data_IF_382811274679
#
_entry.id   IF_382811274679
#
_cell.length_a   1.000
_cell.length_b   1.000
_cell.length_c   1.000
_cell.angle_alpha   90.00
_cell.angle_beta   90.00
_cell.angle_gamma   90.00
#
_symmetry.space_group_name_H-M   'P 1'
#
loop_
_entity.id
_entity.type
_entity.pdbx_description
1 polymer ?
#
# COMPACT_ATOMS: atom_id res chain seq x y z
N UNK A 1 -4.45 21.83 -23.66
CA UNK A 1 -4.83 20.85 -23.31
C UNK A 1 -3.86 21.27 -21.44
N UNK A 2 -4.31 21.56 -20.52
CA UNK A 2 -3.76 21.92 -19.61
C UNK A 2 -2.89 20.21 -18.49
N UNK A 3 -1.90 20.16 -18.55
CA UNK A 3 -1.29 19.02 -18.08
C UNK A 3 -1.47 18.12 -16.88
N UNK A 4 -2.08 16.80 -16.60
CA UNK A 4 -2.77 16.62 -15.72
C UNK A 4 -1.85 16.84 -14.00
N UNK A 5 -1.66 17.39 -13.30
CA UNK A 5 -1.09 17.25 -12.16
C UNK A 5 -0.79 16.14 -11.64
N UNK A 6 0.38 15.08 -11.51
CA UNK A 6 -0.02 14.13 -10.70
C UNK A 6 0.78 14.60 -9.52
N UNK A 7 0.14 13.39 -8.72
CA UNK A 7 1.79 13.86 -7.25
C UNK A 7 3.26 12.72 -7.86
N UNK A 8 4.42 13.63 -7.13
CA UNK A 8 5.42 13.01 -7.08
C UNK A 8 5.59 11.99 -6.02
N UNK A 9 6.42 11.06 -6.36
CA UNK A 9 6.56 10.22 -5.39
C UNK A 9 7.17 10.14 -4.33
N UNK A 10 7.63 11.46 -3.99
CA UNK A 10 7.79 12.11 -2.44
C UNK A 10 6.35 12.54 -1.74
N UNK A 11 5.76 13.41 -2.61
CA UNK A 11 4.24 13.57 -2.23
C UNK A 11 3.89 12.49 -2.02
N UNK A 12 3.97 11.19 -2.13
CA UNK A 12 2.55 10.27 -2.13
C UNK A 12 3.04 9.47 -0.80
N UNK A 13 4.05 9.64 -0.67
CA UNK A 13 5.14 9.33 0.44
C UNK A 13 4.96 10.14 1.89
N UNK A 14 4.88 11.76 1.52
CA UNK A 14 4.47 12.97 2.36
C UNK A 14 2.73 12.10 3.11
N UNK A 15 1.79 11.74 2.07
CA UNK A 15 0.82 11.73 2.14
C UNK A 15 0.36 10.08 2.88
N UNK A 16 0.67 9.49 2.76
CA UNK A 16 0.90 7.98 3.25
C UNK A 16 1.58 8.40 4.37
N UNK A 17 2.75 8.76 4.74
CA UNK A 17 2.91 9.25 6.29
C UNK A 17 2.28 9.96 6.95
N UNK A 18 1.34 11.22 6.50
CA UNK A 18 0.63 11.69 7.01
C UNK A 18 -0.89 11.04 7.50
N UNK A 19 -1.15 10.50 6.60
CA UNK A 19 -2.62 9.78 6.88
C UNK A 19 -2.35 8.42 7.37
N UNK A 20 -1.20 8.05 8.06
CA UNK A 20 -0.82 6.82 8.88
C UNK A 20 -0.97 5.55 7.82
N UNK A 21 -0.66 5.50 6.89
CA UNK A 21 -0.84 4.09 5.53
C UNK A 21 -2.77 3.62 5.93
N UNK A 22 -3.62 4.46 6.27
CA UNK A 22 -4.93 4.21 6.25
C UNK A 22 -6.06 4.86 4.75
N UNK A 23 -6.49 4.33 4.36
CA UNK A 23 -7.45 4.78 3.50
C UNK A 23 -8.05 5.83 4.22
N UNK A 24 -8.06 7.10 3.77
CA UNK A 24 -9.07 8.08 4.11
C UNK A 24 -10.99 8.08 4.08
N UNK A 25 -10.94 7.14 3.30
CA UNK A 25 -12.39 6.98 2.70
C UNK A 25 -13.11 5.53 3.41
N UNK A 26 -12.34 4.24 3.77
CA UNK A 26 -12.69 3.41 4.12
C UNK A 26 -12.32 2.96 5.70
N UNK A 27 -11.01 3.82 5.96
CA UNK A 27 -10.27 2.95 7.33
C UNK A 27 -9.93 1.52 7.10
N UNK A 28 -9.52 1.47 5.69
CA UNK A 28 -8.50 0.00 5.50
C UNK A 28 -7.25 0.46 6.27
N UNK A 29 -6.39 -0.17 6.49
CA UNK A 29 -5.24 -0.52 6.78
C UNK A 29 -4.59 -0.40 4.82
N UNK A 30 -3.34 0.50 4.59
CA UNK A 30 -3.13 0.49 3.10
C UNK A 30 -1.70 -0.18 3.26
N UNK A 31 -0.92 -0.83 4.15
CA UNK A 31 0.26 -1.42 4.98
C UNK A 31 0.36 -2.66 4.40
N UNK A 32 0.57 -3.96 3.57
CA UNK A 32 0.88 -5.09 2.83
C UNK A 32 1.50 -6.12 3.87
N UNK A 33 1.97 -5.58 4.07
CA UNK A 33 2.53 -6.24 5.46
C UNK A 33 1.40 -7.05 6.43
N UNK A 34 0.10 -6.25 6.76
CA UNK A 34 -1.06 -6.60 7.39
C UNK A 34 -1.99 -7.70 6.61
N UNK A 35 -1.79 -7.77 4.68
CA UNK A 35 -2.14 -8.82 4.39
C UNK A 35 -2.01 -9.88 3.64
N UNK A 36 -0.51 -10.00 3.60
CA UNK A 36 0.29 -11.15 2.88
C UNK A 36 0.36 -10.96 1.27
N UNK A 37 -0.68 -12.24 1.49
CA UNK A 37 -0.55 -12.60 0.15
C UNK A 37 -2.30 -12.73 -0.34
N UNK A 38 -3.02 -12.11 0.60
CA UNK A 38 -4.26 -11.95 0.33
C UNK A 38 -4.97 -11.76 -1.23
N UNK A 39 -5.61 -11.99 -1.85
CA UNK A 39 -5.50 -11.33 -3.27
C UNK A 39 -6.67 -10.36 -3.21
N UNK A 40 -7.37 -9.79 -2.36
CA UNK A 40 -8.27 -8.80 -1.75
C UNK A 40 -7.43 -7.51 -1.48
N UNK A 41 -6.17 -7.41 -1.28
CA UNK A 41 -5.09 -6.75 -1.24
C UNK A 41 -5.47 -5.34 -1.99
N UNK A 42 -5.84 -3.71 -1.23
CA UNK A 42 -5.86 -3.18 -1.93
C UNK A 42 -4.38 -1.79 -2.17
N UNK A 43 -3.70 -1.76 -3.24
CA UNK A 43 -2.83 -0.89 -3.01
C UNK A 43 -3.01 0.75 -2.66
N UNK A 44 -1.95 1.21 -1.92
CA UNK A 44 -1.94 3.05 -1.71
C UNK A 44 -2.25 3.19 -3.07
N UNK A 45 -2.78 4.34 -3.03
CA UNK A 45 -3.28 5.42 -4.08
C UNK A 45 -3.17 6.88 -3.74
N UNK A 46 -2.90 8.14 -4.11
CA UNK A 46 -2.96 8.74 -3.88
C UNK A 46 -4.06 9.63 -5.17
N UNK A 47 -5.35 10.23 -4.28
CA UNK A 47 -6.60 10.78 -5.12
C UNK A 47 -6.39 12.61 -4.77
N UNK A 48 -7.02 13.20 -5.64
CA UNK A 48 -7.29 14.45 -5.83
C UNK A 48 -8.56 14.59 -4.79
N UNK A 49 -8.94 15.55 -3.83
CA UNK A 49 -9.52 15.77 -3.53
C UNK A 49 -10.50 16.56 -4.63
N UNK A 50 -10.28 17.76 -4.84
CA UNK A 50 -10.44 18.23 -6.40
C UNK A 50 -10.18 17.76 -7.02
N UNK A 51 -10.53 17.54 -7.85
CA UNK A 51 -10.38 16.68 -9.32
C UNK A 51 -9.20 17.83 -10.08
N UNK A 52 -8.15 17.15 -10.23
CA UNK A 52 -7.53 17.59 -11.63
C UNK A 52 -7.81 18.44 -12.42
N UNK A 53 -8.96 18.03 -13.04
CA UNK A 53 -9.96 18.02 -14.35
C UNK A 53 -10.80 19.23 -14.01
N UNK A 54 -10.91 19.91 -12.66
CA UNK A 54 -11.51 20.62 -11.80
C UNK A 54 -10.97 21.77 -11.23
N UNK A 55 -9.27 21.90 -11.73
CA UNK A 55 -8.16 22.73 -11.57
C UNK A 55 -7.74 22.35 -9.99
N UNK A 56 -8.10 21.48 -9.03
CA UNK A 56 -7.23 20.55 -8.30
C UNK A 56 -5.54 20.65 -8.32
N UNK A 57 -4.34 21.09 -7.29
CA UNK A 57 -3.63 21.31 -7.43
C UNK A 57 -3.15 19.72 -6.86
N UNK A 58 -1.47 19.30 -7.22
CA UNK A 58 -0.61 18.27 -6.59
C UNK A 58 -0.24 18.49 -5.57
N UNK A 59 -0.34 19.60 -4.43
CA UNK A 59 -0.05 20.21 -3.14
C UNK A 59 -0.44 18.67 -2.00
N UNK A 60 -0.05 19.05 -0.93
CA UNK A 60 -0.09 17.52 0.10
C UNK A 60 -2.06 18.05 0.59
N UNK A 61 -2.33 18.78 0.14
CA UNK A 61 -3.52 19.77 1.05
C UNK A 61 -4.81 18.76 0.22
N UNK A 62 -4.55 18.72 -1.16
CA UNK A 62 -5.19 18.32 -2.35
C UNK A 62 -5.34 17.07 -2.55
N UNK A 63 -4.15 16.24 -1.79
CA UNK A 63 -4.50 14.87 -1.70
C UNK A 63 -5.03 14.26 -0.29
N UNK A 64 -5.43 12.97 -0.73
CA UNK A 64 -5.69 11.90 0.45
C UNK A 64 -5.18 10.48 -0.14
N UNK A 65 -4.90 9.47 0.83
CA UNK A 65 -4.82 8.51 0.65
C UNK A 65 -5.89 7.58 0.74
N UNK A 66 -5.88 6.43 -0.28
CA UNK A 66 -7.17 5.81 -0.88
C UNK A 66 -6.35 4.45 -1.37
N UNK A 67 -7.34 2.90 -0.79
CA UNK A 67 -7.24 1.82 -1.50
C UNK A 67 -8.09 2.17 -3.15
N UNK A 68 -7.32 1.27 -3.99
CA UNK A 68 -7.48 1.68 -5.20
C UNK A 68 -8.82 1.35 -5.84
N UNK A 69 -9.49 0.30 -4.84
CA UNK A 69 -10.87 0.32 -5.15
C UNK A 69 -12.05 0.86 -4.75
N UNK A 70 -11.17 2.10 -3.24
CA UNK A 70 -11.94 3.16 -3.17
C UNK A 70 -12.06 4.47 -4.08
N UNK A 71 -10.43 4.83 -4.41
CA UNK A 71 -10.35 5.54 -5.36
C UNK A 71 -11.16 5.26 -6.80
N UNK A 72 -11.75 4.23 -7.24
CA UNK A 72 -12.13 3.89 -8.48
C UNK A 72 -13.75 3.93 -8.35
N UNK A 73 -14.93 3.93 -7.43
CA UNK A 73 -16.21 3.93 -7.09
C UNK A 73 -15.95 5.52 -6.50
N UNK A 74 -14.90 6.37 -6.25
CA UNK A 74 -15.29 8.02 -5.60
C UNK A 74 -14.73 8.90 -7.25
N UNK A 75 -15.28 7.92 -8.01
CA UNK A 75 -16.21 9.20 -9.38
C UNK A 75 -17.48 9.71 -9.17
N UNK A 76 -18.24 9.11 -8.04
CA UNK A 76 -19.13 9.96 -7.69
C UNK A 76 -18.85 11.32 -6.80
N UNK A 77 -18.56 12.38 -6.87
CA UNK A 77 -17.32 13.32 -5.93
C UNK A 77 -19.05 14.15 -5.41
N UNK A 78 -20.45 13.98 -5.07
CA UNK A 78 -20.96 14.21 -4.33
C UNK A 78 -21.05 14.29 -2.70
N UNK A 79 -20.50 12.53 -2.40
CA UNK A 79 -20.46 12.47 -1.00
C UNK A 79 -19.16 11.98 -0.52
N UNK A 80 -18.09 12.64 -0.63
CA UNK A 80 -16.75 12.36 0.04
C UNK A 80 -16.91 12.14 1.51
N UNK A 81 -17.65 12.00 2.01
CA UNK A 81 -17.05 11.55 3.67
C UNK A 81 -16.05 11.17 4.16
N UNK A 82 -14.53 11.93 3.85
CA UNK A 82 -13.48 10.73 4.80
C UNK A 82 -13.80 10.37 6.22
N UNK A 83 -13.41 9.35 6.16
CA UNK A 83 -13.72 8.33 8.00
C UNK A 83 -11.99 8.94 8.33
N UNK A 84 -10.86 8.82 7.74
CA UNK A 84 -10.03 8.92 8.41
C UNK A 84 -9.05 10.03 7.53
N UNK A 85 -8.28 11.21 8.07
CA UNK A 85 -7.87 11.89 7.49
C UNK A 85 -6.52 13.21 8.56
N UNK A 86 -5.19 12.65 7.89
CA UNK A 86 -4.27 13.60 8.73
C UNK A 86 -3.68 12.62 10.47
N UNK A 87 -4.22 11.07 9.95
CA UNK A 87 -3.64 10.03 11.03
C UNK A 87 -5.12 10.19 11.96
N UNK A 88 -6.24 10.49 11.60
CA UNK A 88 -7.34 10.97 12.36
C UNK A 88 -8.59 10.53 12.52
N UNK A 89 -9.84 9.37 13.06
CA UNK A 89 -10.78 9.49 12.62
C UNK A 89 -11.60 10.88 12.55
N UNK A 90 -12.20 11.17 11.89
CA UNK A 90 -12.63 12.19 11.93
C UNK A 90 -14.64 11.86 12.25
N UNK A 91 -15.08 13.39 13.07
CA UNK A 91 -16.28 13.03 13.51
C UNK A 91 -17.35 12.31 13.47
N UNK A 92 -18.09 11.93 11.96
CA UNK A 92 -18.61 11.72 11.70
C UNK A 92 -19.17 10.32 10.49
N UNK A 93 -18.66 9.31 11.84
CA UNK A 93 -18.32 8.20 10.94
C UNK A 93 -19.65 6.98 11.43
N UNK A 94 -20.48 7.10 11.07
CA UNK A 94 -21.82 5.77 11.07
C UNK A 94 -21.27 4.57 10.78
N UNK A 95 -19.88 4.36 11.61
CA UNK A 95 -19.29 2.79 12.10
C UNK A 95 -19.83 2.48 13.04
N UNK A 96 -19.81 0.51 13.10
CA UNK A 96 -19.51 0.20 14.18
C UNK A 96 -18.49 0.58 15.38
N UNK A 97 -18.58 0.18 16.61
CA UNK A 97 -17.63 0.22 18.09
C UNK A 97 -16.69 -0.62 17.63
N UNK A 98 -16.89 -1.77 16.70
CA UNK A 98 -15.46 -2.54 16.34
C UNK A 98 -14.50 -2.16 15.64
N UNK A 99 -15.77 -1.73 14.23
CA UNK A 99 -14.70 -1.11 13.21
C UNK A 99 -13.87 0.30 14.09
N UNK A 100 -14.14 1.19 14.52
CA UNK A 100 -14.09 2.28 15.17
C UNK A 100 -12.31 1.64 15.96
N UNK A 101 -12.55 1.11 16.87
CA UNK A 101 -11.30 0.53 17.55
C UNK A 101 -10.24 -0.31 16.89
N UNK A 102 -10.84 -1.12 15.49
CA UNK A 102 -9.63 -1.43 14.45
C UNK A 102 -9.14 -0.30 13.90
N UNK A 103 -9.39 1.08 13.45
CA UNK A 103 -9.02 1.98 13.11
C UNK A 103 -7.85 2.60 13.73
N UNK A 104 -8.59 2.67 15.30
CA UNK A 104 -7.93 3.72 15.81
C UNK A 104 -6.60 2.76 16.29
N UNK A 105 -6.63 1.42 16.64
CA UNK A 105 -5.66 0.41 17.15
C UNK A 105 -4.54 0.52 15.47
N UNK A 106 -5.06 0.30 14.26
CA UNK A 106 -3.98 0.77 13.20
C UNK A 106 -3.70 1.91 13.18
N UNK A 107 -3.77 3.45 13.44
CA UNK A 107 -3.70 4.62 13.98
C UNK A 107 -2.86 4.84 14.84
N UNK A 108 -2.62 4.03 16.02
CA UNK A 108 -1.96 4.13 16.75
C UNK A 108 -0.48 3.66 16.11
N UNK A 109 -0.75 2.01 16.47
CA UNK A 109 0.62 1.18 15.36
C UNK A 109 1.17 2.34 14.60
N UNK A 110 0.48 3.18 13.53
CA UNK A 110 1.51 3.13 12.66
C UNK A 110 1.75 5.28 12.52
N UNK A 111 1.66 5.22 14.29
CA UNK A 111 1.72 6.90 14.39
C UNK A 111 3.20 7.25 14.24
N UNK A 112 4.12 6.29 14.23
CA UNK A 112 5.87 6.21 14.06
C UNK A 112 6.14 6.00 12.59
N UNK A 113 5.31 5.77 11.31
CA UNK A 113 5.13 5.89 10.20
C UNK A 113 6.29 7.04 9.91
N UNK A 114 7.63 6.63 9.33
CA UNK A 114 8.32 7.47 8.33
C UNK A 114 8.27 7.80 6.74
N UNK A 115 8.62 8.20 5.92
CA UNK A 115 8.45 9.07 4.68
C UNK A 115 9.06 7.70 3.70
N UNK A 116 9.99 6.87 4.75
CA UNK A 116 10.74 6.09 4.40
C UNK A 116 9.80 4.55 3.51
N UNK A 117 9.34 4.13 4.77
CA UNK A 117 8.16 3.17 4.62
C UNK A 117 7.32 3.25 3.56
N UNK A 118 6.63 4.55 2.98
CA UNK A 118 5.95 4.16 1.59
C UNK A 118 6.57 3.49 0.47
N UNK A 119 7.95 3.63 0.60
CA UNK A 119 8.90 3.30 -0.73
C UNK A 119 8.83 1.30 -0.22
N UNK A 120 9.25 1.13 1.20
CA UNK A 120 9.04 -0.05 1.22
C UNK A 120 7.68 -0.92 1.12
N UNK A 121 6.58 -0.76 0.96
CA UNK A 121 4.99 -0.77 1.00
C UNK A 121 5.07 -0.81 -0.55
N UNK A 122 5.63 -0.13 -1.73
CA UNK A 122 5.72 0.10 -3.07
C UNK A 122 6.63 -1.11 -3.37
N UNK A 123 7.64 -1.17 -2.73
CA UNK A 123 8.30 -2.08 -3.24
C UNK A 123 7.80 -3.95 -2.77
N UNK A 124 7.28 -3.85 -1.97
CA UNK A 124 6.38 -5.04 -1.51
C UNK A 124 5.08 -5.10 -2.22
N UNK A 125 4.88 -4.50 -2.70
CA UNK A 125 3.26 -4.34 -3.46
C UNK A 125 4.12 -4.69 -4.82
N UNK A 126 5.26 -4.21 -5.39
CA UNK A 126 5.60 -5.14 -6.81
C UNK A 126 5.71 -6.10 -6.70
N UNK A 127 6.10 -6.88 -5.49
CA UNK A 127 6.40 -8.66 -5.57
C UNK A 127 5.11 -9.26 -5.44
N UNK A 128 4.01 -8.71 -5.04
CA UNK A 128 2.84 -9.03 -4.81
C UNK A 128 1.81 -8.97 -6.74
N UNK A 129 2.00 -7.69 -6.88
CA UNK A 129 1.46 -7.17 -8.24
C UNK A 129 2.52 -8.56 -9.18
N UNK A 130 3.75 -8.98 -9.31
CA UNK A 130 4.30 -10.10 -9.97
C UNK A 130 3.89 -11.18 -10.09
N UNK A 131 3.47 -11.82 -8.87
CA UNK A 131 2.91 -12.93 -8.42
C UNK A 131 1.48 -12.99 -9.34
N UNK A 132 0.37 -11.55 -9.20
CA UNK A 132 -0.54 -11.54 -9.85
C UNK A 132 -0.41 -11.52 -11.63
N UNK A 133 0.41 -10.90 -11.78
CA UNK A 133 0.15 -10.67 -13.69
C UNK A 133 0.83 -11.79 -13.79
N UNK A 134 1.79 -12.50 -13.43
CA UNK A 134 2.32 -13.94 -14.33
C UNK A 134 1.33 -14.74 -13.90
N UNK A 135 0.94 -15.08 -12.32
CA UNK A 135 -0.96 -15.72 -12.70
C UNK A 135 -1.65 -15.52 -13.93
N UNK A 136 -2.04 -14.35 -14.20
CA UNK A 136 -2.91 -14.12 -15.00
C UNK A 136 -2.44 -14.19 -16.84
N UNK A 137 -1.32 -14.04 -16.64
CA UNK A 137 -0.43 -14.34 -18.08
C UNK A 137 -0.22 -15.66 -18.40
N UNK A 138 0.07 -16.97 -17.21
CA UNK A 138 -0.40 -18.14 -17.28
C UNK A 138 -1.74 -18.38 -17.45
N UNK A 139 -2.93 -17.96 -17.74
CA UNK A 139 -3.80 -18.11 -17.56
C UNK A 139 -4.89 -17.32 -19.10
N UNK A 140 -3.60 -16.88 -19.52
CA UNK A 140 -4.19 -16.33 -20.91
C UNK A 140 -4.57 -14.79 -21.02
N UNK A 141 -4.52 -14.17 -19.68
CA UNK A 141 -4.50 -12.56 -19.55
C UNK A 141 -3.44 -11.96 -20.37
N UNK A 142 -3.95 -10.96 -21.44
CA UNK A 142 -3.03 -10.12 -21.63
C UNK A 142 -2.56 -9.15 -20.98
N UNK A 143 -1.02 -8.99 -20.36
CA UNK A 143 -1.03 -7.94 -19.30
C UNK A 143 0.59 -7.03 -19.96
N UNK A 144 0.05 -5.90 -19.88
CA UNK A 144 1.52 -4.80 -20.43
C UNK A 144 2.81 -5.68 -20.39
N UNK A 145 2.84 -5.56 -18.56
CA UNK A 145 4.12 -5.76 -18.13
C UNK A 145 3.82 -7.28 -17.21
N UNK A 146 5.31 -7.79 -17.32
CA UNK A 146 5.58 -9.06 -16.71
C UNK A 146 6.41 -9.13 -15.54
N UNK A 147 6.45 -10.14 -14.96
CA UNK A 147 7.10 -10.65 -13.50
C UNK A 147 8.14 -9.89 -13.00
N UNK A 148 8.64 -9.99 -14.41
CA UNK A 148 10.54 -9.60 -14.32
C UNK A 148 10.23 -8.20 -14.34
N UNK A 149 9.83 -7.30 -15.02
CA UNK A 149 9.59 -5.80 -14.77
C UNK A 149 9.05 -5.42 -13.36
N UNK A 150 8.08 -6.17 -12.93
CA UNK A 150 7.49 -5.90 -11.49
C UNK A 150 8.74 -6.20 -10.17
N UNK A 151 9.71 -6.87 -10.71
CA UNK A 151 10.41 -7.40 -9.77
C UNK A 151 11.67 -6.47 -9.89
N UNK A 152 11.78 -6.03 -10.96
CA UNK A 152 12.87 -4.98 -10.69
C UNK A 152 12.29 -3.71 -10.35
N UNK A 153 11.19 -3.17 -10.73
CA UNK A 153 10.58 -2.17 -10.27
C UNK A 153 10.42 -2.21 -8.41
N UNK A 154 10.24 -3.46 -7.99
CA UNK A 154 10.02 -3.79 -6.68
C UNK A 154 11.83 -3.28 -6.17
N UNK A 155 13.03 -4.33 -6.70
CA UNK A 155 14.20 -3.75 -6.03
C UNK A 155 14.67 -1.94 -6.24
N UNK A 156 14.26 -1.44 -7.28
CA UNK A 156 14.21 0.16 -7.52
C UNK A 156 13.78 0.83 -6.09
N UNK A 157 12.52 0.53 -5.45
CA UNK A 157 12.03 1.26 -4.30
C UNK A 157 12.95 0.74 -3.10
N UNK A 158 12.90 -0.83 -2.92
CA UNK A 158 13.77 -1.37 -1.85
C UNK A 158 15.36 -0.56 -1.48
N UNK A 159 15.75 -0.30 -2.50
CA UNK A 159 17.20 0.35 -1.98
C UNK A 159 16.78 1.79 -2.07
N UNK A 160 16.03 2.37 -2.38
CA UNK A 160 15.19 3.97 -2.02
C UNK A 160 15.07 3.51 -0.73
N UNK A 161 14.04 2.72 -0.23
CA UNK A 161 14.13 2.29 1.84
C UNK A 161 15.24 2.59 2.14
N UNK A 162 16.14 1.33 1.73
CA UNK A 162 17.28 1.53 2.38
C UNK A 162 18.26 2.17 2.21
N UNK A 163 18.30 3.21 1.27
CA UNK A 163 19.22 4.65 1.48
C UNK A 163 18.96 5.81 2.30
N UNK A 164 17.65 5.64 2.50
CA UNK A 164 16.63 6.36 3.73
C UNK A 164 16.46 6.04 5.12
N UNK A 165 16.70 4.77 5.61
CA UNK A 165 16.65 3.99 6.77
C UNK A 165 18.08 3.58 6.97
N UNK A 166 19.02 3.37 6.60
CA UNK A 166 20.36 2.61 6.60
C UNK A 166 20.34 1.31 6.87
N UNK A 167 21.31 1.08 7.57
CA UNK A 167 21.85 -0.80 7.59
C UNK A 167 20.43 -1.49 8.98
N UNK A 168 19.88 -0.22 9.59
CA UNK A 168 19.30 -0.96 10.78
C UNK A 168 18.02 -0.95 9.95
N UNK A 169 17.26 -0.46 8.79
CA UNK A 169 15.56 -0.80 8.65
C UNK A 169 14.95 -1.55 8.84
N UNK A 170 15.20 -2.72 8.91
CA UNK A 170 14.47 -4.04 9.09
C UNK A 170 14.18 -3.97 10.84
N UNK A 171 15.15 -3.89 12.10
CA UNK A 171 15.22 -3.72 13.22
C UNK A 171 13.95 -2.32 13.56
N UNK A 172 14.20 -1.43 12.90
CA UNK A 172 13.11 -0.10 12.83
C UNK A 172 11.84 -0.34 12.42
N UNK A 173 11.62 -1.51 11.81
CA UNK A 173 10.10 -1.66 11.68
C UNK A 173 9.41 -2.61 12.55
N UNK A 174 10.48 -3.26 13.59
CA UNK A 174 9.44 -3.85 14.50
C UNK A 174 9.18 -2.92 16.31
N UNK A 175 10.27 -1.90 15.80
CA UNK A 175 10.44 -0.81 16.93
C UNK A 175 9.01 0.31 16.75
N UNK A 176 9.08 0.72 15.55
CA UNK A 176 7.86 0.92 14.93
C UNK A 176 6.28 0.67 14.78
N UNK A 177 6.70 -0.52 15.46
CA UNK A 177 4.90 -1.62 15.31
C UNK A 177 4.28 -1.80 13.68
N UNK A 178 5.61 -1.90 12.93
CA UNK A 178 5.24 -1.78 11.00
C UNK A 178 5.33 -3.55 11.01
N UNK A 179 5.28 -4.21 11.98
CA UNK A 179 5.57 -6.23 11.56
C UNK A 179 4.26 -6.24 12.76
N UNK A 180 3.00 -7.42 11.90
CA UNK A 180 2.21 -7.55 12.68
C UNK A 180 1.97 -8.37 14.15
N UNK A 181 1.76 -8.59 14.93
CA UNK A 181 2.07 -9.17 16.05
C UNK A 181 2.10 -10.81 16.11
N UNK A 182 1.40 -11.40 15.01
CA UNK A 182 0.53 -13.03 14.95
C UNK A 182 0.74 -12.78 13.24
N UNK A 183 2.21 -12.64 13.05
CA UNK A 183 2.23 -13.07 11.37
C UNK A 183 2.21 -14.09 10.56
N UNK A 184 1.59 -14.32 9.63
CA UNK A 184 0.91 -15.38 8.93
C UNK A 184 2.15 -15.93 8.00
N UNK A 185 2.06 -17.30 7.20
CA UNK A 185 3.45 -17.59 6.81
C UNK A 185 3.74 -17.29 5.57
N UNK A 186 2.31 -16.55 4.99
CA UNK A 186 2.72 -16.02 3.48
C UNK A 186 3.33 -13.87 3.86
N UNK A 187 2.95 -13.94 5.20
CA UNK A 187 3.17 -12.48 5.39
C UNK A 187 4.85 -12.43 6.05
N UNK A 188 5.20 -13.54 6.47
CA UNK A 188 6.73 -14.44 7.00
C UNK A 188 7.19 -13.93 5.51
N UNK A 189 7.10 -14.60 4.85
CA UNK A 189 8.16 -14.68 3.67
C UNK A 189 7.85 -13.63 2.86
N UNK A 190 6.94 -12.65 2.93
CA UNK A 190 6.95 -11.29 2.17
C UNK A 190 7.76 -10.23 3.07
N UNK A 191 8.30 -10.56 4.57
CA UNK A 191 8.57 -10.09 5.28
C UNK A 191 11.02 -10.46 5.14
N UNK A 192 10.56 -11.74 4.85
CA UNK A 192 11.74 -12.08 4.50
C UNK A 192 12.33 -11.68 3.39
N UNK A 193 11.52 -11.30 2.69
CA UNK A 193 11.76 -10.49 0.99
C UNK A 193 12.62 -9.00 1.15
N UNK A 194 12.31 -8.68 2.35
CA UNK A 194 12.71 -7.39 2.39
C UNK A 194 14.64 -7.40 3.30
N UNK A 195 14.59 -8.72 3.71
CA UNK A 195 16.59 -8.90 3.71
C UNK A 195 17.05 -9.43 2.74
N UNK A 196 16.81 -9.90 1.54
CA UNK A 196 17.32 -10.66 0.51
C UNK A 196 17.10 -10.13 -0.75
N UNK A 197 17.08 -8.81 -0.81
CA UNK A 197 16.81 -7.82 -1.94
C UNK A 197 17.84 -8.79 -3.02
N UNK A 198 18.61 -9.12 -2.91
CA UNK A 198 19.70 -9.53 -3.81
C UNK A 198 19.12 -11.18 -4.23
N UNK A 199 18.58 -11.69 -3.37
CA UNK A 199 18.15 -13.01 -3.27
C UNK A 199 16.50 -13.91 -3.56
N UNK A 200 16.27 -13.42 -5.31
CA UNK A 200 14.78 -13.50 -5.26
C UNK A 200 14.07 -15.18 -4.61
N UNK A 201 14.67 -15.77 -3.38
CA UNK A 201 14.16 -17.10 -3.33
C UNK A 201 12.64 -16.53 -2.86
N UNK A 202 12.86 -15.66 -1.52
CA UNK A 202 11.66 -15.46 -0.92
C UNK A 202 10.95 -14.95 -1.40
N UNK A 203 10.85 -14.04 -3.03
CA UNK A 203 10.09 -13.30 -3.55
C UNK A 203 9.11 -14.05 -4.66
N UNK A 204 9.76 -15.10 -4.92
CA UNK A 204 9.21 -16.73 -5.68
C UNK A 204 8.72 -17.71 -4.98
N UNK A 205 8.91 -18.01 -3.53
CA UNK A 205 7.99 -18.38 -2.65
C UNK A 205 7.00 -18.20 -2.66
N UNK A 206 6.72 -16.21 -1.99
CA UNK A 206 5.79 -15.61 -1.56
C UNK A 206 4.92 -15.68 -2.87
N UNK A 207 5.12 -15.42 -4.01
CA UNK A 207 4.46 -15.51 -5.29
C UNK A 207 3.82 -16.88 -5.61
N UNK A 208 4.47 -17.83 -5.03
CA UNK A 208 3.50 -19.08 -4.98
C UNK A 208 2.66 -19.20 -4.31
N UNK A 209 2.57 -19.03 -2.90
CA UNK A 209 1.96 -18.67 -1.90
C UNK A 209 0.37 -17.72 -2.51
N UNK A 210 0.85 -16.46 -3.11
CA UNK A 210 -0.41 -15.84 -3.95
C UNK A 210 -1.05 -16.90 -4.59
N UNK A 211 -0.49 -17.25 -5.82
CA UNK A 211 -0.61 -18.04 -6.83
C UNK A 211 -2.01 -19.29 -6.51
N UNK A 212 -1.23 -19.87 -5.46
CA UNK A 212 -1.98 -21.28 -4.27
C UNK A 212 -3.19 -20.21 -3.89
N UNK A 213 -3.59 -19.34 -3.41
CA UNK A 213 -4.48 -18.97 -2.92
C UNK A 213 -5.19 -18.22 -3.62
N UNK A 214 -5.13 -17.59 -5.23
CA UNK A 214 -5.98 -17.45 -6.62
C UNK A 214 -6.46 -18.51 -7.33
N UNK A 215 -6.09 -19.23 -7.26
CA UNK A 215 -6.70 -20.84 -7.74
C UNK A 215 -7.66 -21.19 -6.77
N UNK A 216 -7.72 -20.92 -5.45
CA UNK A 216 -8.56 -21.48 -4.53
C UNK A 216 -10.36 -20.31 -4.84
N UNK A 217 -10.14 -19.57 -5.68
CA UNK A 217 -11.55 -18.51 -6.02
C UNK A 217 -11.71 -18.77 -7.50
N UNK A 218 -11.07 -19.69 -7.97
CA UNK A 218 -11.71 -19.66 -9.55
C UNK A 218 -12.48 -20.58 -9.24
#
# INVERSE_FOLDING_TARGET
MTKRLNFSNSSKALIFKRDHGICSFTGKSLWILDYGADPDYEIDWVDHIVPASEGGGNDLDNGALAGWSANYDVKNILFKKYICREGKLTAKTDLSKKRIQEINSTLKRFSNLIIADWYLNRALWHIWIAGLYDFDIRNGLKRTRDKEYWLGSSKSKMVKWLKLTGKDGFTDLENRGLIPDNPTEDQKELMNSIGEIHNFKHQEKFIRMLQDKLCLLD
#
